data_IF_299870292914
#
_entry.id   IF_299870292914
#
_cell.length_a   1.000
_cell.length_b   1.000
_cell.length_c   1.000
_cell.angle_alpha   90.00
_cell.angle_beta   90.00
_cell.angle_gamma   90.00
#
_symmetry.space_group_name_H-M   'P 1'
#
loop_
_entity.id
_entity.type
_entity.pdbx_description
1 polymer ?
#
# COMPACT_ATOMS: atom_id res chain seq x y z
N UNK A 1 -4.90 13.18 5.27
CA UNK A 1 -5.30 12.12 5.99
C UNK A 1 -5.66 10.61 5.29
N UNK A 2 -6.99 10.93 4.44
CA UNK A 2 -7.48 9.63 3.54
C UNK A 2 -6.54 8.98 3.59
N UNK A 3 -5.96 9.91 2.00
CA UNK A 3 -4.86 9.39 1.04
C UNK A 3 -3.85 8.31 1.68
N UNK A 4 -2.88 9.28 2.90
CA UNK A 4 -2.17 8.28 3.95
C UNK A 4 -2.44 7.12 4.34
N UNK A 5 -3.98 7.01 4.60
CA UNK A 5 -4.80 5.55 5.28
C UNK A 5 -4.76 5.16 4.51
N UNK A 6 -5.02 5.36 3.35
CA UNK A 6 -5.41 3.93 1.77
C UNK A 6 -4.55 3.89 1.16
N UNK A 7 -3.01 4.79 1.34
CA UNK A 7 -1.49 4.11 0.58
C UNK A 7 -1.11 3.22 2.08
N UNK A 8 -1.53 3.58 3.33
CA UNK A 8 -0.85 2.57 4.18
C UNK A 8 -1.42 1.44 4.04
N UNK A 9 -2.72 1.09 3.83
CA UNK A 9 -3.32 -0.16 3.71
C UNK A 9 -2.93 -0.97 2.41
N UNK A 10 -2.49 -0.33 1.45
CA UNK A 10 -2.09 -0.96 0.16
C UNK A 10 -0.53 -1.18 0.31
N UNK A 11 -0.04 -0.52 0.51
CA UNK A 11 1.50 -0.72 0.80
C UNK A 11 1.80 -1.77 2.21
N UNK A 12 0.98 -1.51 3.41
CA UNK A 12 1.81 -2.37 4.22
C UNK A 12 1.02 -3.72 3.81
N UNK A 13 -0.15 -4.21 3.46
CA UNK A 13 -0.20 -5.62 2.63
C UNK A 13 -0.10 -5.53 1.79
N UNK A 14 0.57 -5.17 0.82
CA UNK A 14 1.74 -5.93 -0.06
C UNK A 14 2.75 -5.62 0.33
N UNK A 15 3.48 -5.08 1.56
CA UNK A 15 4.58 -5.20 2.30
C UNK A 15 4.34 -6.97 3.23
N UNK A 16 3.52 -6.63 3.82
CA UNK A 16 3.06 -7.70 4.21
C UNK A 16 2.95 -9.04 3.57
N UNK A 17 2.64 -9.32 2.60
CA UNK A 17 2.24 -10.48 1.55
C UNK A 17 3.71 -10.69 0.91
N UNK A 18 4.83 -9.74 0.67
CA UNK A 18 6.31 -10.18 0.53
C UNK A 18 6.78 -10.85 1.21
N UNK A 19 6.77 -10.60 2.56
CA UNK A 19 6.82 -11.70 3.55
C UNK A 19 6.51 -13.34 3.67
N UNK A 20 5.28 -13.65 3.32
CA UNK A 20 4.62 -14.85 3.28
C UNK A 20 4.97 -15.46 2.31
N UNK A 21 4.31 -17.15 2.92
CA UNK A 21 5.00 -18.61 1.89
C UNK A 21 4.31 -18.55 0.90
N UNK A 22 4.23 -17.97 -0.11
CA UNK A 22 3.29 -18.16 -1.57
C UNK A 22 2.93 -19.21 -1.65
N UNK A 23 3.98 -20.43 -1.52
CA UNK A 23 3.37 -21.80 -1.57
C UNK A 23 2.22 -22.08 -0.62
N UNK A 24 2.31 -21.93 0.26
CA UNK A 24 0.89 -21.75 0.81
C UNK A 24 -0.47 -21.33 1.16
N UNK A 25 -0.05 -20.19 0.33
CA UNK A 25 -1.44 -19.22 0.16
C UNK A 25 -2.63 -19.58 -0.20
N UNK A 26 -3.54 -19.86 -0.68
CA UNK A 26 -4.58 -20.04 -1.69
C UNK A 26 -4.48 -18.95 -2.47
N UNK A 27 -4.02 -19.10 -3.94
CA UNK A 27 -3.93 -18.14 -5.02
C UNK A 27 -5.40 -17.67 -5.25
N UNK A 28 -6.92 -17.45 -4.27
CA UNK A 28 -7.94 -17.14 -4.41
C UNK A 28 -7.51 -15.84 -3.60
N UNK A 29 -6.98 -16.36 -2.14
CA UNK A 29 -6.06 -15.01 -1.17
C UNK A 29 -5.69 -13.90 -2.17
N UNK A 30 -4.84 -14.26 -2.31
CA UNK A 30 -3.56 -13.21 -3.08
C UNK A 30 -4.08 -12.40 -4.17
N UNK A 31 -5.31 -12.92 -5.04
CA UNK A 31 -6.10 -12.49 -5.88
C UNK A 31 -6.96 -11.38 -5.11
N UNK A 32 -7.45 -11.85 -4.34
CA UNK A 32 -8.48 -10.65 -3.48
C UNK A 32 -7.65 -9.17 -2.43
N UNK A 33 -6.80 -10.01 -2.30
CA UNK A 33 -5.75 -9.08 -1.37
C UNK A 33 -4.83 -7.80 -2.48
N UNK A 34 -4.66 -8.41 -3.27
CA UNK A 34 -4.23 -7.85 -4.94
C UNK A 34 -5.68 -6.83 -5.18
N UNK A 35 -6.52 -6.97 -5.49
CA UNK A 35 -7.68 -6.53 -5.91
C UNK A 35 -8.18 -5.04 -4.76
N UNK A 36 -8.07 -5.11 -3.16
CA UNK A 36 -8.14 -4.57 -2.57
C UNK A 36 -7.19 -3.86 -2.30
N UNK A 37 -5.75 -4.39 -2.76
CA UNK A 37 -4.52 -2.85 -3.00
C UNK A 37 -4.89 -2.22 -3.83
N UNK A 38 -5.26 -2.54 -4.97
CA UNK A 38 -5.40 -1.66 -6.32
C UNK A 38 -6.39 -0.49 -6.08
N UNK A 39 -7.94 -1.48 -5.52
CA UNK A 39 -8.81 -0.62 -5.54
C UNK A 39 -8.43 0.74 -4.11
N UNK A 40 -7.70 0.33 -3.29
CA UNK A 40 -7.51 1.29 -2.32
C UNK A 40 -6.38 2.53 -3.44
N UNK A 41 -5.06 1.89 -3.75
CA UNK A 41 -4.13 2.84 -4.63
C UNK A 41 -4.93 3.40 -5.35
N UNK A 42 -5.70 3.30 -6.30
CA UNK A 42 -6.54 3.48 -7.31
C UNK A 42 -7.46 4.97 -6.96
N UNK A 43 -8.11 4.30 -5.96
CA UNK A 43 -8.87 5.43 -5.31
C UNK A 43 -8.00 6.81 -4.35
N UNK A 44 -7.00 6.52 -4.02
CA UNK A 44 -6.01 7.32 -3.43
C UNK A 44 -5.42 8.16 -4.56
N UNK A 45 -5.04 7.52 -5.75
CA UNK A 45 -4.41 8.12 -6.74
C UNK A 45 -5.63 9.28 -7.56
N UNK A 46 -6.56 8.88 -8.13
CA UNK A 46 -7.54 9.51 -8.46
C UNK A 46 -8.39 10.74 -7.52
N UNK A 47 -8.01 10.28 -6.30
CA UNK A 47 -8.42 11.31 -5.50
C UNK A 47 -7.55 12.56 -5.61
N UNK A 48 -5.86 12.10 -5.21
CA UNK A 48 -4.92 13.61 -5.56
C UNK A 48 -4.78 13.61 -6.68
N UNK A 49 -5.43 13.29 -7.84
CA UNK A 49 -5.52 14.27 -8.96
C UNK A 49 -7.18 15.19 -9.13
N UNK A 50 -7.59 14.84 -8.56
CA UNK A 50 -8.81 15.53 -8.22
C UNK A 50 -8.51 16.86 -7.06
N UNK A 51 -8.33 16.55 -6.12
CA UNK A 51 -7.94 17.76 -5.08
C UNK A 51 -6.89 18.72 -5.12
N UNK A 52 -5.96 18.62 -6.34
CA UNK A 52 -4.76 19.42 -5.86
C UNK A 52 -4.99 21.11 -6.36
N UNK A 53 -4.76 20.98 -5.35
CA UNK A 53 -4.08 22.50 -5.83
C UNK A 53 -3.25 23.18 -6.82
N UNK A 54 -3.53 23.75 -7.67
CA UNK A 54 -2.07 24.05 -8.88
C UNK A 54 -1.23 25.35 -7.82
N UNK A 55 -0.75 25.64 -6.24
CA UNK A 55 0.03 25.76 -6.01
C UNK A 55 0.66 24.71 -5.22
N UNK A 56 0.37 23.66 -5.09
CA UNK A 56 1.03 22.75 -4.41
C UNK A 56 1.84 21.28 -5.66
N UNK A 57 1.25 21.45 -7.01
CA UNK A 57 1.68 20.08 -7.87
C UNK A 57 3.05 19.63 -7.81
N UNK A 58 4.19 20.41 -7.88
CA UNK A 58 5.76 19.79 -7.16
C UNK A 58 5.67 18.94 -6.03
N UNK A 59 4.95 19.21 -5.19
CA UNK A 59 5.29 18.22 -3.80
C UNK A 59 4.45 17.36 -3.99
N UNK A 60 3.05 17.36 -5.09
CA UNK A 60 2.38 15.93 -5.23
C UNK A 60 2.73 15.08 -6.05
N UNK A 61 3.40 15.51 -7.13
CA UNK A 61 3.65 14.52 -8.47
C UNK A 61 4.17 13.00 -8.20
N UNK A 62 5.49 13.80 -7.30
CA UNK A 62 6.54 12.70 -6.93
C UNK A 62 5.40 11.07 -5.51
N UNK A 63 4.43 11.95 -4.80
CA UNK A 63 3.57 11.38 -4.18
C UNK A 63 2.36 10.18 -4.97
N UNK A 64 2.19 10.90 -6.13
CA UNK A 64 1.23 10.06 -7.33
C UNK A 64 2.40 9.01 -7.93
N UNK A 65 3.66 9.55 -8.75
CA UNK A 65 4.34 8.75 -9.22
C UNK A 65 4.61 7.24 -8.14
N UNK A 66 4.87 7.23 -6.69
CA UNK A 66 5.28 6.28 -5.90
C UNK A 66 3.89 5.81 -5.77
N UNK A 67 2.43 6.28 -5.92
CA UNK A 67 1.37 5.59 -6.01
C UNK A 67 0.77 4.84 -6.84
N UNK A 68 1.19 5.00 -8.29
CA UNK A 68 1.19 3.93 -9.27
C UNK A 68 1.91 2.83 -9.58
N UNK A 69 3.00 2.60 -8.42
CA UNK A 69 3.90 2.24 -8.07
C UNK A 69 3.11 0.67 -7.60
N UNK A 70 2.04 0.45 -6.36
CA UNK A 70 1.15 -0.37 -6.28
C UNK A 70 0.13 -0.98 -6.60
N UNK A 71 -0.48 0.10 -7.97
CA UNK A 71 -1.42 -0.04 -8.77
C UNK A 71 -0.56 -1.30 -9.35
N UNK A 72 -0.01 -0.77 -10.11
CA UNK A 72 0.87 -1.83 -11.10
C UNK A 72 0.96 -3.21 -11.02
N UNK A 73 2.16 -2.93 -9.86
CA UNK A 73 1.93 -4.25 -9.05
C UNK A 73 0.83 -5.16 -8.83
N UNK A 74 -0.32 -4.47 -8.27
CA UNK A 74 -1.47 -5.20 -8.25
C UNK A 74 -1.89 -6.02 -9.24
N UNK A 75 -2.23 -4.66 -10.35
CA UNK A 75 -2.63 -5.56 -11.55
C UNK A 75 -1.64 -6.69 -12.45
N UNK A 76 -0.09 -6.60 -11.60
CA UNK A 76 0.40 -7.37 -12.27
C UNK A 76 0.60 -9.21 -11.29
N UNK A 77 -0.28 -9.00 -10.50
CA UNK A 77 -0.43 -9.93 -9.54
C UNK A 77 -1.67 -10.60 -9.69
N UNK A 78 -2.82 -9.80 -10.29
CA UNK A 78 -4.32 -10.64 -10.41
C UNK A 78 -4.05 -11.03 -11.87
N UNK A 79 -3.12 -10.60 -12.80
CA UNK A 79 -3.01 -11.32 -14.40
C UNK A 79 -1.54 -12.62 -14.45
N UNK A 80 -0.55 -12.10 -13.92
CA UNK A 80 0.66 -13.40 -13.83
C UNK A 80 0.48 -14.34 -12.95
N UNK A 81 -0.10 -14.44 -11.88
CA UNK A 81 -0.38 -15.31 -11.51
C UNK A 81 -0.72 -16.76 -11.51
N UNK A 82 -2.41 -16.75 -12.47
CA UNK A 82 -2.55 -18.11 -12.87
C UNK A 82 -1.58 -19.30 -13.70
N UNK A 83 -0.87 -18.55 -14.67
CA UNK A 83 0.01 -18.98 -15.65
C UNK A 83 0.96 -20.02 -15.85
N UNK A 84 2.27 -19.74 -14.65
CA UNK A 84 3.16 -20.42 -14.48
C UNK A 84 3.80 -20.90 -12.91
N UNK A 85 4.02 -21.70 -12.99
CA UNK A 85 5.18 -22.19 -11.61
C UNK A 85 6.02 -21.71 -11.26
N UNK A 86 6.19 -20.84 -11.75
CA UNK A 86 7.59 -19.26 -11.73
C UNK A 86 6.62 -18.19 -10.41
N UNK A 87 4.76 -18.19 -10.62
CA UNK A 87 4.38 -17.64 -9.75
C UNK A 87 4.86 -16.72 -8.60
N UNK A 88 5.64 -17.77 -7.48
CA UNK A 88 5.87 -17.68 -5.95
C UNK A 88 6.82 -16.29 -6.11
N UNK A 89 7.77 -16.35 -6.85
CA UNK A 89 9.07 -15.30 -7.53
C UNK A 89 8.29 -14.54 -7.61
N UNK A 90 7.39 -14.18 -8.76
CA UNK A 90 7.10 -13.15 -9.59
C UNK A 90 6.39 -12.43 -8.67
N UNK A 91 5.55 -13.04 -7.62
CA UNK A 91 4.10 -12.57 -7.29
C UNK A 91 5.14 -11.85 -6.10
N UNK A 92 6.14 -12.67 -5.31
CA UNK A 92 6.91 -11.61 -4.44
C UNK A 92 7.70 -10.44 -4.43
N UNK A 93 8.04 -10.92 -6.02
CA UNK A 93 9.00 -9.56 -6.36
C UNK A 93 7.56 -8.29 -6.44
N UNK A 94 6.57 -8.24 -7.23
CA UNK A 94 5.73 -7.27 -7.07
C UNK A 94 5.04 -7.34 -6.06
N UNK A 95 4.55 -7.85 -4.73
CA UNK A 95 4.08 -7.59 -3.76
C UNK A 95 5.35 -6.48 -2.73
N UNK A 96 6.74 -6.87 -2.87
CA UNK A 96 7.76 -6.16 -2.70
C UNK A 96 8.10 -5.38 -3.21
N UNK A 97 7.57 -4.36 -3.88
CA UNK A 97 7.71 -3.38 -4.94
C UNK A 97 6.63 -2.55 -5.23
N UNK A 98 5.78 -3.25 -4.97
CA UNK A 98 4.23 -2.64 -4.72
C UNK A 98 3.78 -2.16 -3.36
N UNK A 99 4.72 -3.09 -2.41
CA UNK A 99 4.77 -2.78 -0.95
C UNK A 99 5.54 -1.18 -0.53
N UNK A 100 6.64 -1.38 -1.34
CA UNK A 100 7.69 -0.15 -1.28
C UNK A 100 7.05 1.69 -1.78
N UNK A 101 6.80 0.67 -3.15
CA UNK A 101 5.83 2.18 -3.58
C UNK A 101 5.03 2.78 -2.57
N UNK A 102 4.20 1.95 -2.27
CA UNK A 102 3.09 2.45 -1.10
C UNK A 102 3.23 3.13 0.51
N UNK A 103 4.54 2.30 0.54
CA UNK A 103 5.09 2.77 1.74
C UNK A 103 5.42 4.25 1.61
N UNK A 104 5.93 4.70 0.47
CA UNK A 104 6.90 5.78 0.26
C UNK A 104 6.15 7.02 0.22
N UNK A 105 4.56 6.08 -1.01
CA UNK A 105 3.36 6.60 -1.27
C UNK A 105 3.14 7.66 0.28
N UNK A 106 2.76 6.95 1.01
CA UNK A 106 1.80 6.94 2.50
C UNK A 106 2.76 7.82 3.42
N UNK A 107 4.10 7.50 3.37
CA UNK A 107 5.33 8.34 4.12
C UNK A 107 4.91 9.80 3.58
N UNK A 108 5.25 10.15 2.26
CA UNK A 108 5.11 11.29 1.56
C UNK A 108 3.96 12.21 1.78
N UNK A 109 2.83 11.25 1.65
CA UNK A 109 1.33 11.96 2.19
C UNK A 109 1.17 12.27 3.45
N UNK A 110 1.68 11.57 4.15
CA UNK A 110 1.83 12.04 5.81
C UNK A 110 2.83 13.53 5.90
N UNK A 111 4.10 13.29 5.47
CA UNK A 111 4.75 14.48 5.53
C UNK A 111 4.17 15.60 5.09
N UNK A 112 4.19 15.50 3.99
CA UNK A 112 3.19 16.66 3.13
C UNK A 112 1.67 17.20 4.43
N UNK A 113 1.03 16.34 4.87
CA UNK A 113 0.12 16.89 5.97
C UNK A 113 0.52 17.58 6.91
N UNK A 114 1.70 16.70 7.46
CA UNK A 114 2.54 17.28 9.02
C UNK A 114 3.42 18.90 8.50
N UNK A 115 3.61 19.28 7.26
CA UNK A 115 4.25 20.38 6.87
C UNK A 115 2.99 21.42 6.82
N UNK A 116 1.65 21.05 6.17
CA UNK A 116 0.75 22.09 5.67
C UNK A 116 0.11 22.20 7.41
N UNK A 117 0.37 21.31 8.51
CA UNK A 117 -0.09 21.67 9.89
C UNK A 117 0.80 22.57 10.51
N UNK A 118 1.76 22.33 10.28
CA UNK A 118 2.86 23.42 11.37
C UNK A 118 3.93 24.07 10.23
N UNK A 119 3.84 24.90 9.90
CA UNK A 119 4.07 26.01 9.06
C UNK A 119 5.44 26.60 10.07
N UNK A 120 6.27 26.57 9.86
CA UNK A 120 7.73 27.63 10.09
C UNK A 120 7.70 27.15 11.68
N UNK A 121 8.02 26.39 12.69
CA UNK A 121 8.28 25.60 13.84
C UNK A 121 9.84 24.98 13.84
N UNK A 122 10.73 26.02 14.46
CA UNK A 122 12.14 26.67 14.47
C UNK A 122 12.31 25.58 15.49
N UNK A 123 13.19 24.34 15.37
CA UNK A 123 14.07 23.58 15.93
C UNK A 123 13.27 22.24 16.21
N UNK A 124 12.37 22.01 14.99
CA UNK A 124 11.98 20.72 15.00
C UNK A 124 12.46 19.63 13.72
N UNK A 125 13.74 19.48 13.97
CA UNK A 125 14.89 19.21 12.56
C UNK A 125 14.40 17.64 12.60
N UNK A 126 14.12 17.05 14.31
CA UNK A 126 13.63 15.69 14.34
C UNK A 126 12.41 15.01 13.91
N UNK A 127 11.42 16.08 13.66
CA UNK A 127 10.31 15.74 13.55
C UNK A 127 9.97 15.07 11.71
N UNK A 128 10.43 15.41 10.60
CA UNK A 128 10.30 13.92 9.64
C UNK A 128 10.48 13.11 9.98
N UNK A 129 11.99 12.95 10.47
CA UNK A 129 12.41 11.05 10.68
C UNK A 129 11.11 10.86 11.60
N UNK A 130 10.73 11.08 12.42
CA UNK A 130 9.91 10.14 13.19
C UNK A 130 8.38 10.29 12.24
N UNK A 131 8.34 11.42 11.88
CA UNK A 131 6.59 11.43 11.63
C UNK A 131 6.89 9.90 10.63
N UNK A 132 7.67 9.88 9.30
CA UNK A 132 8.11 8.66 8.69
C UNK A 132 8.16 7.39 9.12
N UNK A 133 8.79 7.80 10.69
CA UNK A 133 9.01 6.02 11.15
C UNK A 133 7.29 5.93 11.59
N UNK A 134 6.69 7.01 12.43
CA UNK A 134 5.67 6.28 12.91
C UNK A 134 4.58 5.99 11.99
N UNK A 135 4.78 6.54 10.75
CA UNK A 135 3.98 6.11 9.32
C UNK A 135 4.23 5.01 9.20
N UNK A 136 5.20 4.29 8.75
CA UNK A 136 5.68 3.21 8.10
C UNK A 136 5.20 2.03 8.89
N UNK A 137 5.29 1.98 10.71
CA UNK A 137 5.41 1.42 11.24
C UNK A 137 3.14 0.83 11.93
N UNK A 138 2.93 2.43 11.37
CA UNK A 138 1.26 1.94 10.95
C UNK A 138 1.02 1.61 10.12
N UNK A 139 1.40 1.34 8.92
CA UNK A 139 1.26 1.25 7.75
C UNK A 139 1.30 -0.19 7.37
N UNK A 140 2.62 -0.64 8.26
CA UNK A 140 2.88 -1.89 8.07
C UNK A 140 1.99 -2.92 9.02
N UNK A 141 1.48 -2.36 10.20
CA UNK A 141 0.59 -2.64 11.31
C UNK A 141 -0.75 -2.87 10.74
N UNK A 142 -1.09 -1.85 10.26
CA UNK A 142 -2.75 -1.57 9.41
C UNK A 142 -2.24 -2.64 8.39
N UNK A 143 -1.54 -2.97 7.53
CA UNK A 143 -1.48 -3.23 6.41
C UNK A 143 -1.73 -4.85 6.53
N UNK A 144 -0.83 -5.91 7.49
CA UNK A 144 -0.76 -6.80 8.38
C UNK A 144 -1.83 -7.62 8.72
N UNK A 145 -2.85 -6.56 9.72
CA UNK A 145 -4.11 -6.99 10.16
C UNK A 145 -5.22 -6.91 8.94
N UNK A 146 -4.84 -6.02 8.03
CA UNK A 146 -5.74 -6.18 6.91
C UNK A 146 -5.61 -7.80 5.96
N UNK A 147 -4.67 -7.80 6.04
CA UNK A 147 -4.37 -9.10 5.25
C UNK A 147 -4.28 -10.66 6.50
N UNK A 148 -4.00 -10.07 7.59
CA UNK A 148 -4.65 -11.40 8.25
C UNK A 148 -6.50 -11.26 8.65
N UNK A 149 -7.54 -10.15 8.30
CA UNK A 149 -8.30 -10.52 8.18
C UNK A 149 -9.15 -11.27 7.16
N UNK A 150 -8.50 -10.53 5.85
CA UNK A 150 -8.68 -11.11 4.59
C UNK A 150 -8.73 -12.68 4.44
N UNK A 151 -7.25 -13.02 4.98
CA UNK A 151 -6.96 -13.93 5.17
C UNK A 151 -7.88 -14.97 6.03
N UNK A 152 -8.52 -14.82 7.19
CA UNK A 152 -9.64 -15.64 8.34
C UNK A 152 -10.67 -15.78 7.40
N UNK A 153 -11.24 -14.12 6.94
CA UNK A 153 -12.54 -14.28 6.46
C UNK A 153 -12.77 -15.42 4.70
N UNK A 154 -11.29 -15.52 4.44
CA UNK A 154 -11.51 -16.47 3.28
C UNK A 154 -11.48 -18.32 3.59
N UNK A 155 -10.71 -17.68 4.77
CA UNK A 155 -10.77 -19.66 5.42
C UNK A 155 -12.51 -20.36 6.10
N UNK A 156 -13.10 -19.28 6.65
CA UNK A 156 -14.40 -19.58 7.07
C UNK A 156 -14.88 -19.61 5.72
N UNK A 157 -15.05 -18.72 4.98
CA UNK A 157 -16.08 -19.15 3.60
C UNK A 157 -15.32 -20.24 2.91
N UNK A 158 -14.55 -20.72 2.54
CA UNK A 158 -14.25 -21.98 2.00
C UNK A 158 -14.71 -23.02 2.79
N UNK A 159 -14.25 -23.16 4.27
CA UNK A 159 -14.98 -24.24 5.58
C UNK A 159 -16.59 -24.36 5.15
N UNK A 160 -17.18 -23.06 4.70
CA UNK A 160 -18.84 -23.57 4.81
C UNK A 160 -18.64 -24.31 3.48
N UNK A 161 -18.11 -24.84 2.60
CA UNK A 161 -19.06 -25.23 1.08
C UNK A 161 -18.01 -26.20 1.20
N UNK A 162 -17.90 -27.35 2.26
CA UNK A 162 -17.63 -28.03 2.47
C UNK A 162 -18.51 -28.82 3.48
#
# INVERSE_FOLDING_TARGET
>A
MIATLLYSISGGMLAALATARFAELAWRFVRVAALVAFATSCATTIWLTGAADPVNLAHTDWIRAAGIIPVAAALGLVFIAPASGAWPRASRFLCAIGGLGGLAAASGAALCTWADRYPGIPGYSCAPPMVVLAQLLSALLLGTMTAAWLLGHAYLTATRMT
#
